data_IF_191074863357
#
_entry.id   IF_191074863357
#
_cell.length_a   1.000
_cell.length_b   1.000
_cell.length_c   1.000
_cell.angle_alpha   90.00
_cell.angle_beta   90.00
_cell.angle_gamma   90.00
#
_symmetry.space_group_name_H-M   'P 1'
#
loop_
_entity.id
_entity.type
_entity.pdbx_description
1 polymer ?
#
# COMPACT_ATOMS: atom_id res chain seq x y z
N UNK A 1 14.17 15.12 -4.35
CA UNK A 1 14.06 15.46 -5.39
C UNK A 1 14.45 16.62 -5.51
N UNK A 2 15.48 17.29 -6.36
CA UNK A 2 16.11 18.44 -6.81
C UNK A 2 14.69 18.98 -7.03
N UNK A 3 14.52 20.44 -6.61
CA UNK A 3 13.74 21.53 -6.98
C UNK A 3 13.12 21.96 -8.92
N UNK A 4 14.35 21.20 -9.41
CA UNK A 4 14.20 20.77 -11.11
C UNK A 4 13.92 19.55 -11.45
N UNK A 5 12.80 18.94 -10.57
CA UNK A 5 12.75 17.31 -11.36
C UNK A 5 11.55 17.72 -12.49
N UNK A 6 11.91 17.30 -13.30
CA UNK A 6 11.13 18.14 -15.00
C UNK A 6 10.05 17.52 -15.19
N UNK A 7 9.90 15.81 -14.43
CA UNK A 7 9.00 15.27 -14.47
C UNK A 7 7.60 15.65 -13.82
N UNK A 8 7.88 16.90 -13.23
CA UNK A 8 7.19 17.03 -12.11
C UNK A 8 6.06 18.47 -11.82
N UNK A 9 4.80 18.71 -11.93
CA UNK A 9 4.35 20.16 -12.07
C UNK A 9 4.95 21.18 -10.68
N UNK A 10 4.64 22.15 -11.09
CA UNK A 10 4.92 23.32 -9.89
C UNK A 10 4.09 23.01 -8.70
N UNK A 11 2.87 22.29 -8.54
CA UNK A 11 1.86 21.54 -7.72
C UNK A 11 2.14 20.43 -6.98
N UNK A 12 2.93 19.83 -7.75
CA UNK A 12 3.64 18.27 -7.04
C UNK A 12 4.86 18.80 -6.44
N UNK A 13 5.93 19.64 -7.26
CA UNK A 13 7.04 20.04 -6.28
C UNK A 13 6.58 20.68 -5.20
N UNK A 14 5.48 21.81 -5.13
CA UNK A 14 5.37 21.75 -3.59
C UNK A 14 4.34 20.97 -2.25
N UNK A 15 3.74 19.67 -2.96
CA UNK A 15 3.75 18.67 -2.57
C UNK A 15 4.76 18.23 -1.82
N UNK A 16 6.13 17.75 -2.57
CA UNK A 16 7.55 17.10 -2.23
C UNK A 16 7.91 17.99 -1.23
N UNK A 17 7.86 19.47 -1.36
CA UNK A 17 8.63 20.46 -0.40
C UNK A 17 7.83 19.85 1.00
N UNK A 18 6.37 20.23 0.53
CA UNK A 18 5.29 20.48 2.47
C UNK A 18 5.68 18.61 3.10
N UNK A 19 5.74 17.42 2.31
CA UNK A 19 6.06 15.87 2.80
C UNK A 19 7.34 16.02 3.11
N UNK A 20 8.44 16.31 2.65
CA UNK A 20 10.05 16.38 3.13
C UNK A 20 9.99 17.35 4.40
N UNK A 21 9.30 18.68 4.38
CA UNK A 21 9.62 19.15 5.82
C UNK A 21 9.04 18.76 6.50
N UNK A 22 8.01 18.08 6.50
CA UNK A 22 7.30 17.68 7.69
C UNK A 22 7.84 16.01 8.27
N UNK A 23 8.39 15.39 7.27
CA UNK A 23 8.75 13.74 7.32
C UNK A 23 10.03 14.41 8.42
N UNK A 24 10.77 15.20 7.59
CA UNK A 24 12.69 15.49 8.13
C UNK A 24 12.21 15.69 9.46
N UNK A 25 10.81 16.49 10.24
CA UNK A 25 11.08 16.77 11.56
C UNK A 25 10.64 15.54 12.36
N UNK A 26 9.59 14.66 12.02
CA UNK A 26 9.53 13.94 12.69
C UNK A 26 9.72 12.17 12.24
N UNK A 27 10.47 11.92 11.26
CA UNK A 27 11.12 10.69 11.02
C UNK A 27 12.40 10.87 11.00
N UNK A 28 13.76 9.92 11.81
CA UNK A 28 14.56 9.56 12.13
C UNK A 28 15.17 8.27 11.88
N UNK A 29 16.61 8.34 12.01
CA UNK A 29 16.78 6.92 12.04
C UNK A 29 16.41 5.85 13.20
N UNK A 30 16.56 6.81 14.28
CA UNK A 30 16.03 5.94 15.60
C UNK A 30 14.63 5.79 16.06
N UNK A 31 13.97 6.88 15.04
CA UNK A 31 12.31 6.18 15.18
C UNK A 31 12.16 4.95 14.59
N UNK A 32 12.94 5.05 13.29
CA UNK A 32 12.73 3.79 12.28
C UNK A 32 13.13 2.33 12.75
N UNK A 33 14.30 2.61 13.46
CA UNK A 33 14.78 1.53 14.27
C UNK A 33 13.94 0.78 15.12
N UNK A 34 13.29 1.77 16.18
CA UNK A 34 12.35 1.63 17.22
C UNK A 34 11.37 0.90 16.45
N UNK A 35 10.28 1.16 16.20
CA UNK A 35 9.39 1.02 14.86
C UNK A 35 9.25 -0.60 14.28
N UNK A 36 10.95 -0.93 13.76
CA UNK A 36 11.17 -1.99 13.25
C UNK A 36 11.51 -2.94 14.89
N UNK A 37 11.74 -2.86 15.34
CA UNK A 37 12.36 -3.63 16.69
C UNK A 37 11.40 -4.33 17.40
N UNK A 38 10.55 -3.18 17.57
CA UNK A 38 9.32 -3.10 18.63
C UNK A 38 7.54 -3.30 17.61
N UNK A 39 8.20 -3.51 16.68
CA UNK A 39 6.98 -3.93 15.91
C UNK A 39 5.66 -3.00 16.18
N UNK A 40 5.88 -1.54 15.88
CA UNK A 40 4.79 -0.50 16.70
C UNK A 40 4.55 0.64 15.66
N UNK A 41 3.18 0.58 15.17
CA UNK A 41 2.38 1.54 14.64
C UNK A 41 2.81 3.07 14.37
N UNK A 42 3.09 3.67 13.52
CA UNK A 42 3.65 5.16 13.35
C UNK A 42 3.25 5.82 13.93
N UNK A 43 2.30 5.40 15.43
CA UNK A 43 1.00 6.39 15.77
C UNK A 43 1.10 7.82 15.71
N UNK A 44 2.62 8.54 16.30
CA UNK A 44 2.83 10.08 16.18
C UNK A 44 3.19 10.15 14.38
N UNK A 45 3.63 9.85 13.88
CA UNK A 45 3.85 10.36 12.28
C UNK A 45 2.27 10.24 11.52
N UNK A 46 2.00 9.70 11.78
CA UNK A 46 0.33 9.25 10.80
C UNK A 46 -0.46 10.59 11.65
N UNK A 47 -0.38 10.57 12.90
CA UNK A 47 -0.86 11.96 13.57
C UNK A 47 -0.28 13.20 13.06
N UNK A 48 0.85 13.35 12.50
CA UNK A 48 1.29 14.87 11.99
C UNK A 48 1.05 14.80 10.38
N UNK A 49 0.43 13.62 9.70
CA UNK A 49 0.39 13.54 8.79
C UNK A 49 -1.02 14.26 8.85
N UNK A 50 -1.81 13.59 9.76
CA UNK A 50 -3.22 13.78 10.12
C UNK A 50 -3.57 15.54 9.78
N UNK A 51 -2.84 15.94 10.91
CA UNK A 51 -2.88 17.32 11.75
C UNK A 51 -2.27 18.14 10.31
N UNK A 52 -1.44 18.10 9.25
CA UNK A 52 -1.28 18.67 8.15
C UNK A 52 -1.95 18.71 7.22
N UNK A 53 -3.43 17.77 7.39
CA UNK A 53 -4.11 17.63 6.34
C UNK A 53 -3.50 16.76 5.08
N UNK A 54 -3.13 15.82 5.46
CA UNK A 54 -2.02 14.58 4.29
C UNK A 54 -3.58 14.00 3.93
N UNK A 55 -3.74 13.49 5.34
CA UNK A 55 -5.28 12.30 5.24
C UNK A 55 -6.00 12.56 4.60
N UNK A 56 -6.49 14.21 3.80
CA UNK A 56 -7.43 14.52 3.00
C UNK A 56 -7.20 14.15 1.55
N UNK A 57 -6.37 13.74 1.24
CA UNK A 57 -5.71 14.23 -0.21
C UNK A 57 -6.36 13.26 -1.05
N UNK A 58 -7.04 11.58 -1.07
CA UNK A 58 -7.74 10.78 -1.75
C UNK A 58 -9.30 11.11 -1.71
N UNK A 59 -9.81 12.04 -0.46
CA UNK A 59 -11.13 12.36 0.02
C UNK A 59 -11.34 13.33 -1.32
N UNK A 60 -12.99 13.36 -1.73
CA UNK A 60 -13.04 14.14 -2.89
C UNK A 60 -13.72 15.78 -2.40
N UNK A 61 -13.19 17.00 -2.30
CA UNK A 61 -13.88 18.50 -2.17
C UNK A 61 -15.21 18.23 -1.69
N UNK A 62 -16.29 17.91 -2.59
CA UNK A 62 -17.72 17.53 -1.90
C UNK A 62 -17.73 16.73 -0.32
N UNK A 63 -16.83 16.21 -0.19
CA UNK A 63 -16.69 15.61 1.23
C UNK A 63 -15.40 16.33 2.06
N UNK A 64 -14.84 17.51 2.36
CA UNK A 64 -13.76 18.07 3.19
C UNK A 64 -12.34 17.92 2.54
N UNK A 65 -12.30 16.81 1.46
CA UNK A 65 -10.73 16.63 0.95
C UNK A 65 -10.34 17.23 0.22
N UNK A 66 -8.68 16.84 -0.41
CA UNK A 66 -8.32 17.57 -1.54
C UNK A 66 -8.33 17.15 -3.05
N UNK A 67 -9.03 16.24 -2.77
CA UNK A 67 -10.09 15.68 -4.27
C UNK A 67 -7.96 15.78 -5.44
N UNK A 68 -6.97 14.69 -4.91
CA UNK A 68 -5.98 14.69 -5.27
C UNK A 68 -6.14 13.76 -6.43
N UNK A 69 -5.91 13.81 -7.89
CA UNK A 69 -5.49 12.64 -8.72
C UNK A 69 -4.51 11.73 -8.41
N UNK A 70 -4.72 11.00 -9.07
CA UNK A 70 -3.53 9.69 -9.14
C UNK A 70 -2.20 9.92 -9.36
N UNK A 71 -2.63 11.16 -10.23
CA UNK A 71 -0.64 11.61 -9.99
C UNK A 71 0.12 11.72 -8.94
N UNK A 72 -0.91 13.24 -8.48
CA UNK A 72 -0.13 13.92 -7.24
C UNK A 72 -0.50 12.65 -6.52
N UNK A 73 -1.09 11.78 -5.79
CA UNK A 73 -1.12 10.38 -4.80
C UNK A 73 -0.13 9.85 -5.22
N UNK A 74 0.78 9.13 -6.48
CA UNK A 74 1.62 8.51 -7.03
C UNK A 74 2.93 9.21 -6.81
N UNK A 75 2.99 10.38 -6.58
CA UNK A 75 3.88 11.48 -5.87
C UNK A 75 3.97 11.44 -4.52
N UNK A 76 3.22 12.02 -3.71
CA UNK A 76 2.97 11.79 -2.27
C UNK A 76 3.15 10.75 -1.86
N UNK A 77 2.92 8.85 -2.24
CA UNK A 77 3.28 7.76 -1.84
C UNK A 77 4.90 7.62 -2.32
N UNK A 78 5.59 8.17 -3.50
CA UNK A 78 6.58 8.05 -3.69
C UNK A 78 7.33 8.84 -2.46
N UNK A 79 7.26 9.94 -2.23
CA UNK A 79 7.82 10.70 -1.37
C UNK A 79 8.10 10.34 0.29
N UNK A 80 6.81 9.94 0.66
CA UNK A 80 6.49 9.24 1.84
C UNK A 80 7.32 8.05 1.90
N UNK A 81 7.58 7.30 1.03
CA UNK A 81 8.12 5.90 1.16
C UNK A 81 10.00 6.07 1.06
N UNK A 82 10.05 7.29 0.49
CA UNK A 82 11.35 8.01 0.45
C UNK A 82 11.53 7.56 2.09
N UNK A 83 11.03 8.75 2.90
CA UNK A 83 11.47 8.90 4.16
C UNK A 83 10.82 7.96 4.71
N UNK A 84 9.98 6.85 4.41
CA UNK A 84 9.87 5.64 5.23
C UNK A 84 8.61 4.93 4.39
N UNK A 85 9.44 3.81 4.20
CA UNK A 85 8.14 2.61 3.66
C UNK A 85 7.25 2.14 4.37
N UNK A 86 7.10 2.23 5.80
CA UNK A 86 6.18 1.52 6.91
C UNK A 86 5.27 2.95 6.61
N UNK A 87 5.53 3.98 7.09
CA UNK A 87 4.59 5.18 6.89
C UNK A 87 3.63 5.29 5.18
N UNK A 88 4.43 5.41 4.14
CA UNK A 88 3.70 5.02 2.73
C UNK A 88 2.72 4.10 3.00
N UNK A 89 3.56 3.12 3.50
CA UNK A 89 2.25 1.82 3.56
C UNK A 89 1.10 2.25 4.33
N UNK A 90 1.33 2.40 5.34
CA UNK A 90 0.30 2.70 6.69
C UNK A 90 -0.09 3.89 5.76
N UNK A 91 0.12 5.02 5.11
CA UNK A 91 -1.03 5.81 4.41
C UNK A 91 -1.70 5.23 3.30
N UNK A 92 -0.97 4.32 2.70
CA UNK A 92 -1.82 3.78 1.63
C UNK A 92 -3.01 3.13 2.11
N UNK A 93 -2.20 2.33 2.96
CA UNK A 93 -3.33 1.16 3.03
C UNK A 93 -4.78 1.60 4.27
N UNK A 94 -4.39 2.46 4.84
CA UNK A 94 -5.75 2.96 6.11
C UNK A 94 -6.73 4.24 5.73
N UNK A 95 -5.64 4.81 4.60
CA UNK A 95 -6.08 5.84 4.15
C UNK A 95 -7.09 5.49 2.94
N UNK A 96 -5.79 5.44 1.58
CA UNK A 96 -6.11 5.68 0.35
C UNK A 96 -6.80 4.05 0.14
N UNK A 97 -6.87 3.27 0.76
CA UNK A 97 -7.47 2.47 0.13
C UNK A 97 -9.22 1.77 0.43
N UNK A 98 -9.38 2.51 2.16
CA UNK A 98 -10.68 3.07 2.26
C UNK A 98 -11.46 3.99 1.97
N UNK A 99 -10.79 5.38 1.94
CA UNK A 99 -11.53 6.43 0.43
C UNK A 99 -11.47 5.95 -0.26
N UNK A 100 -11.16 5.06 -0.91
CA UNK A 100 -11.59 4.67 -2.70
C UNK A 100 -12.91 3.93 -2.07
N UNK A 101 -12.52 2.52 -1.63
CA UNK A 101 -13.57 1.98 -1.38
C UNK A 101 -14.87 2.45 -1.22
N UNK A 102 -15.30 3.64 -0.27
CA UNK A 102 -16.36 4.11 0.36
C UNK A 102 -16.69 5.13 -1.01
N UNK A 103 -15.77 5.95 -1.80
CA UNK A 103 -16.14 6.95 -2.97
C UNK A 103 -16.69 5.87 -3.58
N UNK A 104 -16.38 4.44 -4.57
CA UNK A 104 -16.72 3.54 -5.43
C UNK A 104 -18.11 3.36 -5.10
N UNK A 105 -18.24 2.64 -3.79
CA UNK A 105 -19.06 1.28 -3.70
C UNK A 105 -20.37 2.02 -2.59
N UNK A 106 -19.83 3.04 -1.72
CA UNK A 106 -20.75 3.78 -0.69
C UNK A 106 -21.85 4.78 -1.13
N UNK A 107 -22.89 3.83 -0.17
CA UNK A 107 -24.04 5.38 -0.11
C UNK A 107 -24.16 6.76 0.32
N UNK A 108 -24.74 7.60 -0.63
CA UNK A 108 -24.54 9.23 0.35
C UNK A 108 -24.57 9.05 1.50
N UNK A 109 -25.15 8.48 2.50
CA UNK A 109 -25.06 8.15 4.33
C UNK A 109 -23.33 7.54 4.01
N UNK A 110 -23.09 6.68 3.89
CA UNK A 110 -21.61 6.18 4.21
C UNK A 110 -20.70 7.30 4.02
N UNK A 111 -20.74 7.64 2.83
CA UNK A 111 -20.05 8.47 2.01
C UNK A 111 -19.31 9.86 2.89
N UNK A 112 -20.94 10.79 3.27
CA UNK A 112 -20.93 11.87 3.93
C UNK A 112 -20.72 11.20 5.74
N UNK A 113 -20.65 10.14 5.88
CA UNK A 113 -20.43 9.42 7.24
C UNK A 113 -18.89 9.63 7.81
N UNK A 114 -17.82 8.39 6.25
CA UNK A 114 -16.58 8.10 6.81
C UNK A 114 -16.08 8.86 5.41
N UNK A 115 -16.28 9.59 4.67
CA UNK A 115 -14.63 10.29 3.99
C UNK A 115 -14.27 11.38 4.88
N UNK A 116 -15.11 12.54 5.56
CA UNK A 116 -14.69 13.48 6.07
C UNK A 116 -14.23 13.01 7.66
N UNK A 117 -14.82 12.14 7.87
CA UNK A 117 -13.89 11.29 9.13
C UNK A 117 -12.75 10.91 8.72
N UNK A 118 -12.36 10.57 7.33
CA UNK A 118 -10.94 9.82 6.52
C UNK A 118 -9.59 11.25 7.54
N UNK A 119 -10.61 12.43 6.23
CA UNK A 119 -9.70 13.93 6.03
C UNK A 119 -9.55 14.15 6.95
N UNK A 120 -10.47 14.36 8.02
CA UNK A 120 -10.34 15.66 9.37
C UNK A 120 -9.77 14.78 10.78
N UNK A 121 -10.37 13.43 10.78
CA UNK A 121 -10.29 13.06 11.68
C UNK A 121 -8.71 11.81 11.74
N UNK A 122 -8.43 11.73 10.50
CA UNK A 122 -7.44 10.53 9.93
C UNK A 122 -8.15 9.03 10.26
N UNK A 123 -9.06 8.70 10.36
CA UNK A 123 -9.93 7.55 10.68
C UNK A 123 -8.90 6.42 9.98
N UNK A 124 -8.92 5.52 10.30
CA UNK A 124 -8.01 4.64 9.82
C UNK A 124 -8.75 2.88 9.15
N UNK A 125 -8.93 2.85 7.78
CA UNK A 125 -9.85 1.80 7.02
C UNK A 125 -8.95 0.87 6.77
N UNK A 126 -9.60 -0.65 7.43
CA UNK A 126 -8.54 -1.96 6.89
C UNK A 126 -9.71 -2.37 6.12
N UNK A 127 -9.03 -3.43 5.09
CA UNK A 127 -9.09 -4.36 4.18
C UNK A 127 -9.01 -5.42 3.70
N UNK A 128 -10.04 -6.69 4.25
CA UNK A 128 -9.87 -7.65 5.17
C UNK A 128 -10.68 -8.54 3.15
N UNK A 129 -9.58 -8.99 2.58
CA UNK A 129 -10.31 -9.94 1.53
C UNK A 129 -9.80 -11.23 1.72
N UNK A 130 -8.62 -11.69 2.24
CA UNK A 130 -7.81 -12.98 1.71
C UNK A 130 -8.16 -13.93 3.46
N UNK A 131 -8.71 -14.82 2.54
CA UNK A 131 -8.79 -16.42 3.67
C UNK A 131 -7.52 -17.16 3.72
N UNK A 132 -7.09 -18.20 4.65
CA UNK A 132 -6.15 -18.91 4.64
C UNK A 132 -6.64 -19.78 3.52
N UNK A 133 -7.86 -20.41 2.44
CA UNK A 133 -7.04 -20.82 1.70
C UNK A 133 -7.81 -20.02 0.18
N UNK A 134 -7.50 -19.21 0.35
CA UNK A 134 -7.55 -18.24 -0.61
C UNK A 134 -7.10 -16.69 -0.76
N UNK A 135 -5.92 -16.64 -1.50
CA UNK A 135 -5.00 -16.05 -1.92
C UNK A 135 -5.49 -14.97 -3.19
N UNK A 136 -4.57 -15.69 -3.66
CA UNK A 136 -4.26 -15.53 -4.94
C UNK A 136 -5.62 -15.71 -6.58
N UNK A 137 -6.64 -17.09 -5.73
CA UNK A 137 -7.69 -16.96 -6.16
C UNK A 137 -8.60 -16.86 -5.14
N UNK A 138 -8.96 -15.20 -4.67
CA UNK A 138 -9.66 -14.45 -3.79
C UNK A 138 -11.01 -14.85 -3.93
N UNK A 139 -11.64 -14.55 -5.03
CA UNK A 139 -12.77 -15.21 -5.56
C UNK A 139 -13.30 -16.25 -4.30
N UNK A 140 -12.45 -17.55 -4.47
CA UNK A 140 -12.87 -18.58 -3.41
C UNK A 140 -12.97 -17.73 -2.11
N UNK A 141 -13.23 -17.13 -1.94
CA UNK A 141 -13.63 -16.65 -0.37
C UNK A 141 -14.59 -17.66 0.32
N UNK A 142 -14.82 -17.87 1.46
CA UNK A 142 -16.21 -18.69 2.04
C UNK A 142 -16.20 -18.33 3.46
N UNK A 143 -15.82 -17.02 4.10
CA UNK A 143 -16.15 -16.36 4.99
C UNK A 143 -17.91 -15.83 4.47
N UNK A 144 -18.43 -16.39 5.23
CA UNK A 144 -20.12 -15.73 4.97
C UNK A 144 -20.63 -14.51 5.81
N UNK A 145 -21.79 -14.08 4.91
CA UNK A 145 -22.87 -13.38 5.63
C UNK A 145 -24.31 -14.19 5.37
N UNK A 146 -24.86 -14.28 6.66
CA UNK A 146 -26.11 -14.71 6.55
C UNK A 146 -27.23 -14.07 6.91
N UNK A 147 -27.82 -13.30 5.87
CA UNK A 147 -29.12 -12.30 6.77
C UNK A 147 -30.05 -12.88 7.49
N UNK A 148 -30.36 -12.31 8.77
CA UNK A 148 -31.25 -12.63 9.90
C UNK A 148 -31.75 -11.02 10.11
N UNK A 149 -33.31 -10.96 10.00
CA UNK A 149 -34.13 -10.28 9.71
C UNK A 149 -33.42 -8.89 8.93
N UNK A 150 -32.96 -7.53 10.06
CA UNK A 150 -32.42 -6.56 9.77
C UNK A 150 -31.10 -6.82 9.82
N UNK A 151 -30.45 -7.78 9.80
CA UNK A 151 -28.93 -7.77 10.29
C UNK A 151 -28.60 -8.86 9.34
N UNK A 152 -26.85 -8.66 9.12
CA UNK A 152 -25.83 -10.20 8.75
C UNK A 152 -25.22 -10.29 9.59
N UNK A 153 -25.19 -11.97 9.91
CA UNK A 153 -24.50 -12.38 10.60
C UNK A 153 -23.18 -13.05 10.45
N UNK A 154 -22.17 -12.62 10.29
CA UNK A 154 -20.70 -12.86 9.84
C UNK A 154 -20.42 -14.48 10.53
N UNK A 155 -19.51 -15.04 9.98
CA UNK A 155 -19.17 -16.08 10.50
C UNK A 155 -17.67 -16.78 9.18
N UNK A 156 -16.71 -16.44 9.55
CA UNK A 156 -15.37 -17.00 9.03
C UNK A 156 -14.03 -16.58 9.49
N UNK A 157 -12.86 -16.54 8.69
CA UNK A 157 -11.53 -15.75 8.66
C UNK A 157 -11.10 -14.97 7.63
N UNK A 158 -10.18 -14.19 8.32
CA UNK A 158 -9.79 -13.56 6.98
C UNK A 158 -7.78 -13.79 7.74
N UNK A 159 -7.21 -13.54 6.45
CA UNK A 159 -5.56 -13.40 7.16
C UNK A 159 -5.40 -12.48 5.96
N UNK A 160 -3.95 -12.23 6.66
CA UNK A 160 -3.17 -10.75 6.15
C UNK A 160 -3.83 -9.35 5.73
N UNK A 161 -4.69 -9.86 6.89
CA UNK A 161 -5.41 -7.86 6.83
C UNK A 161 -4.56 -7.30 7.31
N UNK A 162 -3.76 -6.08 6.45
CA UNK A 162 -2.94 -5.10 7.19
C UNK A 162 -3.81 -3.99 7.65
N UNK A 163 -3.18 -3.38 8.98
CA UNK A 163 -3.76 -2.51 10.10
C UNK A 163 -4.57 -2.76 11.07
N UNK A 164 -5.24 -4.34 10.73
CA UNK A 164 -6.74 -4.87 11.40
C UNK A 164 -6.50 -4.03 13.23
N UNK A 165 -5.74 -4.37 13.51
CA UNK A 165 -5.53 -3.95 15.21
C UNK A 165 -5.30 -2.10 15.37
N UNK A 166 -5.41 -1.18 14.41
CA UNK A 166 -5.65 0.36 14.70
C UNK A 166 -6.96 0.71 14.00
N UNK A 167 -7.23 -0.31 13.07
CA UNK A 167 -8.20 0.51 12.31
C UNK A 167 -9.74 1.10 13.24
N UNK A 168 -10.47 2.06 12.53
CA UNK A 168 -11.73 1.93 13.29
C UNK A 168 -12.66 1.41 12.19
N UNK A 169 -12.67 0.44 11.46
CA UNK A 169 -13.62 0.34 10.51
C UNK A 169 -12.63 -0.65 9.73
N UNK A 170 -13.68 -2.16 9.32
CA UNK A 170 -12.33 -3.09 8.50
C UNK A 170 -13.59 -3.55 7.58
N UNK A 171 -13.48 -2.86 6.33
CA UNK A 171 -14.11 -3.75 5.33
C UNK A 171 -14.33 -4.66 4.22
N UNK A 172 -14.79 -5.63 4.66
CA UNK A 172 -14.64 -6.87 4.63
C UNK A 172 -15.52 -7.70 3.52
N UNK A 173 -14.59 -8.69 2.44
CA UNK A 173 -15.50 -9.14 1.59
C UNK A 173 -15.59 -10.63 2.30
N UNK A 174 -17.34 -10.74 1.39
CA UNK A 174 -17.68 -11.72 2.47
C UNK A 174 -18.95 -12.61 0.86
N UNK A 175 -19.14 -13.73 1.67
CA UNK A 175 -20.20 -14.70 0.81
C UNK A 175 -21.46 -14.36 1.39
N UNK A 176 -22.27 -13.55 0.51
CA UNK A 176 -24.15 -13.42 0.98
C UNK A 176 -24.90 -14.41 -0.04
N UNK A 177 -24.39 -14.79 -0.56
CA UNK A 177 -25.08 -16.52 -1.55
C UNK A 177 -24.70 -17.13 -2.02
N UNK A 178 -25.15 -18.32 -2.68
CA UNK A 178 -24.06 -19.29 -3.53
C UNK A 178 -25.14 -19.32 -4.87
N UNK A 179 -24.35 -19.34 -5.82
CA UNK A 179 -24.79 -19.99 -7.42
C UNK A 179 -23.73 -19.26 -8.23
N UNK A 180 -24.03 -19.49 -9.36
CA UNK A 180 -23.53 -19.12 -11.18
C UNK A 180 -22.00 -19.39 -10.28
N UNK A 181 -21.10 -18.15 -11.26
CA UNK A 181 -19.81 -18.31 -11.14
C UNK A 181 -19.08 -18.23 -9.81
N UNK A 182 -18.13 -18.53 -9.29
CA UNK A 182 -17.04 -18.06 -7.73
C UNK A 182 -17.56 -16.89 -7.90
N UNK A 183 -17.49 -15.76 -8.91
CA UNK A 183 -17.69 -14.23 -8.57
C UNK A 183 -18.87 -13.46 -8.29
N UNK A 184 -20.06 -14.63 -8.41
CA UNK A 184 -21.49 -13.93 -7.67
C UNK A 184 -21.49 -14.62 -6.35
N UNK A 185 -22.42 -13.74 -6.11
CA UNK A 185 -22.55 -13.67 -4.05
C UNK A 185 -21.79 -13.11 -3.64
N UNK A 186 -21.03 -12.50 -3.84
CA UNK A 186 -19.56 -11.79 -2.59
C UNK A 186 -20.06 -10.35 -2.68
N UNK A 187 -20.39 -9.99 -1.41
CA UNK A 187 -20.79 -8.39 -1.18
C UNK A 187 -19.66 -8.33 -0.38
N UNK A 188 -19.47 -6.31 0.11
CA UNK A 188 -18.57 -5.98 1.21
C UNK A 188 -19.32 -5.68 2.16
N UNK A 189 -18.89 -6.13 3.41
CA UNK A 189 -19.56 -5.14 4.97
C UNK A 189 -18.49 -4.13 5.37
N UNK A 190 -19.01 -3.11 5.91
CA UNK A 190 -18.46 -2.20 6.79
C UNK A 190 -18.61 -2.54 8.18
N UNK A 191 -17.53 -3.64 8.88
CA UNK A 191 -17.41 -4.08 10.52
C UNK A 191 -16.76 -3.38 11.84
N UNK A 192 -17.18 -3.08 12.61
CA UNK A 192 -16.54 -2.39 13.55
C UNK A 192 -15.84 -3.32 13.85
N UNK A 193 -14.37 -3.18 14.73
CA UNK A 193 -13.83 -4.00 14.99
C UNK A 193 -14.20 -4.60 16.69
N UNK A 194 -14.97 -3.62 17.08
CA UNK A 194 -15.12 -3.84 18.62
C UNK A 194 -16.33 -4.80 18.32
N UNK A 195 -16.51 -5.01 17.37
CA UNK A 195 -18.06 -5.73 17.88
C UNK A 195 -17.91 -7.21 18.53
N UNK A 196 -18.54 -7.58 18.94
CA UNK A 196 -18.61 -9.22 19.97
C UNK A 196 -18.63 -10.10 18.52
N UNK A 197 -17.61 -11.17 19.17
CA UNK A 197 -17.82 -12.35 18.07
C UNK A 197 -16.60 -11.33 17.17
N UNK A 198 -15.94 -10.67 17.13
CA UNK A 198 -14.48 -10.09 16.38
C UNK A 198 -13.25 -10.81 17.16
N UNK A 199 -12.41 -11.19 16.58
CA UNK A 199 -11.16 -11.39 17.17
C UNK A 199 -10.10 -11.61 16.24
N UNK A 200 -8.87 -10.07 16.58
CA UNK A 200 -7.96 -9.56 16.08
C UNK A 200 -6.92 -10.22 16.75
N UNK A 201 -5.74 -11.12 15.59
CA UNK A 201 -4.55 -11.57 15.89
C UNK A 201 -3.90 -10.86 15.12
N UNK A 202 -2.45 -10.24 15.90
CA UNK A 202 -1.07 -10.28 15.08
C UNK A 202 -0.15 -11.36 14.59
N UNK A 203 -0.08 -11.08 13.68
CA UNK A 203 1.08 -12.20 12.91
C UNK A 203 2.29 -11.82 12.79
N UNK A 204 3.48 -12.30 13.43
CA UNK A 204 4.67 -12.10 13.38
C UNK A 204 5.38 -12.60 11.70
N UNK A 205 6.03 -11.25 11.49
CA UNK A 205 6.34 -11.60 10.04
C UNK A 205 8.00 -10.98 9.71
N UNK A 206 8.42 -10.98 9.07
CA UNK A 206 9.80 -10.88 8.70
C UNK A 206 9.99 -9.64 8.19
N UNK A 207 9.39 -8.38 7.80
CA UNK A 207 9.24 -7.28 7.42
C UNK A 207 8.18 -6.40 7.83
N UNK A 208 8.17 -4.88 7.55
CA UNK A 208 6.98 -4.23 7.69
C UNK A 208 6.36 -3.94 9.06
N UNK A 209 7.58 -4.10 9.95
CA UNK A 209 6.87 -4.37 11.44
C UNK A 209 6.25 -3.38 11.85
N UNK A 210 6.42 -2.30 11.45
CA UNK A 210 5.74 -1.04 11.80
C UNK A 210 4.23 -0.92 11.56
N UNK A 211 4.07 -1.61 10.53
CA UNK A 211 2.58 -2.19 10.17
C UNK A 211 1.69 -3.22 11.27
N UNK A 212 0.66 -3.51 11.52
CA UNK A 212 0.42 -4.65 11.96
C UNK A 212 -0.51 -5.69 10.87
N UNK A 213 0.09 -6.97 10.58
CA UNK A 213 -0.39 -7.89 9.92
C UNK A 213 -1.70 -8.85 10.43
N UNK A 214 -2.79 -9.15 10.49
CA UNK A 214 -3.16 -9.90 11.08
C UNK A 214 -4.22 -10.93 10.83
N UNK A 215 -4.86 -11.89 11.34
CA UNK A 215 -5.77 -12.37 10.95
C UNK A 215 -7.12 -11.86 11.75
N UNK A 216 -8.22 -12.00 11.11
CA UNK A 216 -9.38 -11.61 11.72
C UNK A 216 -10.30 -12.66 12.00
N UNK A 217 -10.77 -13.30 13.18
CA UNK A 217 -11.55 -13.70 13.15
C UNK A 217 -13.07 -13.42 13.50
N UNK A 218 -14.43 -14.56 12.61
CA UNK A 218 -15.70 -13.64 13.04
C UNK A 218 -16.27 -14.85 13.24
N UNK A 219 -17.35 -14.35 14.44
CA UNK A 219 -17.59 -15.70 15.21
C UNK A 219 -18.92 -15.34 15.74
N UNK A 220 -19.92 -15.64 14.67
CA UNK A 220 -21.49 -15.17 14.50
C UNK A 220 -22.09 -13.33 14.78
N UNK A 221 -20.82 -12.58 14.23
CA UNK A 221 -20.66 -11.17 14.71
C UNK A 221 -21.96 -11.04 13.62
N UNK A 222 -22.83 -10.17 14.51
CA UNK A 222 -24.36 -9.28 14.05
C UNK A 222 -23.44 -7.97 13.50
N UNK A 223 -23.81 -7.69 12.01
CA UNK A 223 -23.52 -6.05 11.51
C UNK A 223 -25.29 -5.95 10.88
N UNK A 224 -25.45 -4.85 11.34
CA UNK A 224 -26.51 -4.35 10.44
C UNK A 224 -26.43 -4.13 9.15
N UNK A 225 -27.90 -3.85 8.47
CA UNK A 225 -27.65 -4.43 6.79
C UNK A 225 -27.14 -2.71 6.26
N UNK A 226 -27.17 -1.69 6.93
CA UNK A 226 -26.70 -0.56 6.86
C UNK A 226 -25.44 -0.17 6.68
N UNK A 227 -24.65 -1.44 6.96
CA UNK A 227 -23.29 -1.74 6.52
C UNK A 227 -22.85 -2.36 5.90
N UNK A 228 -23.87 -2.59 4.63
CA UNK A 228 -23.29 -3.38 3.31
C UNK A 228 -22.48 -2.02 2.48
N UNK A 229 -21.61 -2.10 1.94
CA UNK A 229 -21.01 -1.49 1.40
C UNK A 229 -20.97 -1.97 -0.36
N UNK A 230 -22.21 -0.57 -0.75
CA UNK A 230 -22.33 -1.04 -2.30
C UNK A 230 -23.69 -2.50 -2.52
N UNK A 231 -23.97 -2.87 -3.57
CA UNK A 231 -25.15 -3.86 -3.62
C UNK A 231 -24.84 -5.02 -3.76
N UNK A 232 -25.97 -5.97 -2.92
CA UNK A 232 -25.96 -7.11 -2.27
C UNK A 232 -25.12 -7.81 -3.76
N UNK A 233 -24.57 -8.92 -3.26
CA UNK A 233 -23.96 -9.98 -4.30
C UNK A 233 -23.12 -9.12 -4.99
N UNK A 234 -22.94 -8.16 -5.35
CA UNK A 234 -21.90 -7.32 -6.39
C UNK A 234 -20.64 -6.40 -5.78
N UNK A 235 -20.21 -6.74 -4.81
CA UNK A 235 -19.00 -6.84 -4.02
C UNK A 235 -17.85 -6.90 -4.88
N UNK A 236 -17.43 -8.09 -6.02
CA UNK A 236 -16.45 -8.48 -6.33
C UNK A 236 -16.04 -7.51 -7.72
N UNK A 237 -17.49 -6.96 -8.36
CA UNK A 237 -17.51 -6.04 -9.49
C UNK A 237 -16.61 -4.79 -9.12
N UNK A 238 -17.05 -4.61 -7.50
CA UNK A 238 -16.71 -3.15 -7.29
C UNK A 238 -15.05 -3.42 -6.22
N UNK A 239 -15.02 -4.36 -6.18
CA UNK A 239 -13.31 -4.42 -5.87
C UNK A 239 -12.54 -4.33 -6.98
N UNK A 240 -12.66 -4.94 -7.85
CA UNK A 240 -11.96 -5.38 -9.06
C UNK A 240 -11.01 -3.67 -9.42
N UNK A 241 -11.93 -2.43 -9.87
CA UNK A 241 -11.36 -1.25 -10.17
C UNK A 241 -10.26 -0.94 -8.84
N UNK A 242 -10.45 -0.91 -7.65
CA UNK A 242 -9.36 -0.82 -6.59
C UNK A 242 -8.06 -1.32 -6.45
N UNK A 243 -8.20 -2.80 -6.92
CA UNK A 243 -7.27 -3.52 -7.56
C UNK A 243 -6.25 -2.80 -8.28
N UNK A 244 -6.45 -1.99 -9.43
CA UNK A 244 -5.82 -1.52 -10.23
C UNK A 244 -5.08 -0.14 -9.68
N UNK A 245 -5.97 0.55 -8.97
CA UNK A 245 -5.35 2.09 -8.35
C UNK A 245 -4.17 0.88 -7.16
N UNK A 246 -4.60 0.36 -6.32
CA UNK A 246 -3.71 -0.70 -5.52
C UNK A 246 -2.23 -0.55 -6.30
N UNK A 247 -2.05 -1.42 -7.61
CA UNK A 247 -1.03 -1.90 -8.41
C UNK A 247 -0.12 -0.68 -8.15
N UNK A 248 -1.09 0.37 -8.95
CA UNK A 248 -0.24 1.77 -9.23
C UNK A 248 0.43 2.46 -8.01
N UNK A 249 -0.35 2.17 -6.97
CA UNK A 249 0.21 3.12 -5.83
C UNK A 249 1.70 1.97 -4.91
N UNK A 250 1.83 0.68 -4.83
CA UNK A 250 2.72 -0.30 -4.83
C UNK A 250 3.79 0.19 -5.45
N UNK A 251 3.16 0.64 -6.89
CA UNK A 251 4.85 0.62 -7.71
C UNK A 251 5.28 2.05 -7.29
N UNK A 252 4.28 2.73 -7.14
CA UNK A 252 5.10 4.23 -6.29
C UNK A 252 5.66 4.06 -5.24
N UNK A 253 5.13 3.73 -4.52
CA UNK A 253 5.75 3.13 -3.01
C UNK A 253 7.32 2.75 -3.44
N UNK A 254 7.19 1.80 -4.09
CA UNK A 254 8.57 0.72 -4.39
C UNK A 254 9.75 1.81 -4.88
N UNK A 255 9.15 2.82 -5.49
CA UNK A 255 9.82 3.87 -5.87
C UNK A 255 10.95 4.48 -5.24
N UNK A 256 9.61 5.02 -4.23
CA UNK A 256 10.00 5.81 -2.83
C UNK A 256 11.26 4.93 -2.30
N UNK A 257 10.89 4.21 -2.02
CA UNK A 257 11.97 2.95 -1.45
C UNK A 257 13.43 2.74 -1.88
N UNK A 258 12.79 2.63 -2.66
CA UNK A 258 14.65 2.27 -4.16
C UNK A 258 15.34 3.50 -4.19
N UNK A 259 14.73 4.68 -4.12
CA UNK A 259 15.31 6.43 -3.90
C UNK A 259 16.42 6.61 -2.66
N UNK A 260 15.24 6.12 -1.15
CA UNK A 260 16.25 5.70 0.20
C UNK A 260 17.02 4.93 0.20
N UNK A 261 17.11 3.99 -0.84
CA UNK A 261 17.81 2.66 -0.90
C UNK A 261 19.38 3.29 -1.68
N UNK A 262 18.84 3.82 -2.88
CA UNK A 262 19.71 4.21 -3.43
C UNK A 262 20.94 5.27 -2.36
N UNK A 263 19.76 6.65 -2.01
CA UNK A 263 20.67 7.86 -1.26
C UNK A 263 21.48 6.60 0.01
N UNK A 264 21.37 6.04 0.77
CA UNK A 264 21.91 5.02 2.03
C UNK A 264 23.43 4.46 1.16
N UNK A 265 23.27 3.82 -0.33
CA UNK A 265 24.58 3.10 -0.85
C UNK A 265 25.56 4.08 -1.32
N UNK A 266 24.90 5.77 -1.67
CA UNK A 266 25.97 6.84 -2.24
C UNK A 266 26.64 6.90 -1.23
N UNK A 267 25.88 7.12 -0.33
CA UNK A 267 26.60 7.94 1.10
C UNK A 267 27.62 6.74 2.03
N UNK A 268 27.03 5.58 1.57
CA UNK A 268 28.42 4.46 2.35
C UNK A 268 29.18 4.43 0.95
N UNK A 269 28.97 4.67 0.08
CA UNK A 269 30.08 4.51 -1.23
C UNK A 269 30.89 5.63 -1.03
N UNK A 270 30.68 6.70 -0.74
CA UNK A 270 31.86 8.31 -0.83
C UNK A 270 32.45 8.17 0.43
N UNK A 271 32.23 7.58 1.43
CA UNK A 271 32.70 7.33 3.01
C UNK A 271 33.58 6.31 3.15
N UNK A 272 33.43 5.49 2.13
CA UNK A 272 34.24 4.08 2.92
C UNK A 272 34.87 3.75 2.10
N UNK A 273 36.41 3.39 2.89
CA UNK A 273 37.06 3.25 1.76
C UNK A 273 37.43 1.73 2.21
N UNK A 274 37.95 1.42 0.98
CA UNK A 274 39.15 -0.07 0.32
C UNK A 274 39.54 -0.44 -0.65
N UNK A 275 41.06 -0.51 -0.27
CA UNK A 275 42.21 -0.81 -1.12
C UNK A 275 42.62 0.42 -1.52
N UNK A 276 42.75 1.32 -0.44
CA UNK A 276 43.08 2.91 -0.70
C UNK A 276 42.68 3.71 -1.43
N UNK A 277 41.10 4.07 -1.57
CA UNK A 277 40.30 4.65 -2.22
C UNK A 277 38.71 4.90 -1.89
N UNK A 278 38.10 5.11 -2.24
CA UNK A 278 36.53 5.16 -1.83
C UNK A 278 36.18 4.09 -2.38
N UNK A 279 35.14 3.73 -1.72
CA UNK A 279 34.28 2.65 -2.18
C UNK A 279 33.43 2.44 -3.52
N UNK A 280 32.92 3.51 -4.14
CA UNK A 280 32.11 3.96 -5.04
C UNK A 280 33.00 3.79 -6.00
N UNK A 281 34.83 4.42 -5.98
CA UNK A 281 35.40 4.28 -7.24
C UNK A 281 36.03 2.97 -7.56
N UNK A 282 35.46 1.79 -6.94
CA UNK A 282 35.42 0.95 -7.76
C UNK A 282 34.50 0.88 -8.63
N UNK A 283 34.70 0.12 -10.00
CA UNK A 283 33.95 -0.10 -11.23
C UNK A 283 32.87 -1.24 -10.71
N UNK A 284 33.29 -2.46 -10.02
CA UNK A 284 32.15 -3.28 -9.78
C UNK A 284 30.62 -2.78 -8.98
N UNK A 285 31.09 -1.63 -8.31
CA UNK A 285 30.20 -0.98 -6.92
C UNK A 285 29.79 0.37 -7.94
N UNK A 286 30.17 0.80 -8.70
CA UNK A 286 29.84 1.77 -9.42
C UNK A 286 28.76 1.50 -10.45
N UNK A 287 28.82 0.16 -11.12
CA UNK A 287 27.65 -0.49 -12.04
C UNK A 287 26.37 -1.11 -11.12
N UNK A 288 26.62 -1.06 -10.29
CA UNK A 288 25.41 -1.73 -9.09
C UNK A 288 24.79 -0.08 -8.74
N UNK A 289 25.59 0.99 -8.38
CA UNK A 289 24.44 2.28 -8.27
C UNK A 289 23.93 2.60 -9.57
N UNK A 290 24.82 2.45 -10.96
CA UNK A 290 24.03 2.92 -11.64
C UNK A 290 22.38 1.96 -12.18
N UNK A 291 22.75 0.68 -11.75
CA UNK A 291 21.49 -0.17 -12.24
C UNK A 291 20.37 0.37 -11.46
N UNK A 292 20.86 0.85 -10.43
CA UNK A 292 19.65 1.00 -8.86
C UNK A 292 19.01 2.44 -9.67
N UNK A 293 19.83 3.40 -9.88
CA UNK A 293 19.26 4.73 -10.79
C UNK A 293 18.49 4.40 -11.78
N UNK A 294 19.05 3.60 -13.20
CA UNK A 294 18.15 3.23 -14.05
C UNK A 294 16.91 2.63 -13.48
N UNK A 295 17.18 1.66 -12.68
CA UNK A 295 15.33 0.87 -12.13
C UNK A 295 14.83 1.97 -11.63
N UNK A 296 15.14 2.89 -10.90
CA UNK A 296 14.25 4.22 -10.44
C UNK A 296 13.30 5.01 -11.46
N UNK A 297 14.51 5.29 -12.25
CA UNK A 297 13.82 6.23 -13.77
C UNK A 297 13.03 5.69 -14.44
N UNK A 298 13.23 4.40 -14.89
CA UNK A 298 12.07 3.27 -15.45
C UNK A 298 11.13 3.30 -14.82
N UNK A 299 11.13 2.82 -13.46
CA UNK A 299 10.22 2.44 -12.68
C UNK A 299 9.17 3.96 -12.48
N UNK A 300 9.73 5.07 -12.38
CA UNK A 300 9.23 6.33 -12.34
C UNK A 300 8.50 6.99 -13.46
N UNK A 301 8.95 6.34 -14.81
CA UNK A 301 8.33 7.14 -15.99
C UNK A 301 7.06 5.57 -16.34
N UNK A 302 6.87 4.54 -15.93
CA UNK A 302 5.66 3.89 -15.68
C UNK A 302 4.89 4.28 -15.38
N UNK A 303 4.88 4.38 -13.80
CA UNK A 303 4.22 5.11 -12.78
C UNK A 303 3.51 6.12 -13.30
N UNK A 304 4.26 7.17 -13.78
CA UNK A 304 3.35 8.09 -14.12
C UNK A 304 2.47 8.00 -15.30
N UNK A 305 3.30 7.43 -16.36
CA UNK A 305 2.04 7.05 -17.44
C UNK A 305 0.92 6.12 -16.67
N UNK A 306 0.92 5.20 -15.81
CA UNK A 306 0.11 4.42 -15.77
C UNK A 306 -1.26 5.53 -14.66
N UNK A 307 -0.62 6.47 -13.55
CA UNK A 307 -1.27 7.47 -13.05
C UNK A 307 -2.23 8.24 -14.04
N UNK A 308 -1.86 8.85 -15.48
CA UNK A 308 -2.10 9.53 -16.13
C UNK A 308 -3.15 8.52 -16.92
N UNK A 309 -3.45 7.78 -16.95
CA UNK A 309 -4.22 6.81 -17.85
C UNK A 309 -5.68 6.47 -16.72
N UNK A 310 -5.06 6.53 -15.45
CA UNK A 310 -6.46 6.54 -14.21
C UNK A 310 -7.11 7.30 -14.61
N UNK A 311 -6.32 8.77 -14.12
CA UNK A 311 -6.92 9.89 -14.22
C UNK A 311 -7.76 10.47 -15.34
N UNK A 312 -7.24 9.84 -16.65
CA UNK A 312 -8.34 10.15 -18.17
C UNK A 312 -9.45 8.92 -17.62
N UNK A 313 -9.57 7.53 -17.00
CA UNK A 313 -10.59 6.72 -16.74
C UNK A 313 -9.95 5.69 -18.13
N UNK A 314 -8.89 5.24 -18.69
CA UNK A 314 -8.56 4.98 -19.51
C UNK A 314 -8.62 3.31 -19.04
N UNK A 315 -9.18 2.64 -20.44
CA UNK A 315 -9.57 1.10 -19.96
C UNK A 315 -8.09 0.37 -19.91
N UNK A 316 -6.94 0.88 -20.54
CA UNK A 316 -5.82 0.19 -20.27
C UNK A 316 -5.09 0.68 -19.09
N UNK A 317 -5.21 1.51 -18.51
CA UNK A 317 -4.59 1.93 -16.91
C UNK A 317 -4.57 0.50 -16.23
N UNK A 318 -5.55 -0.36 -16.39
CA UNK A 318 -5.27 -2.09 -15.20
C UNK A 318 -4.10 -2.47 -15.89
N UNK A 319 -4.17 -2.68 -17.11
CA UNK A 319 -2.38 -2.97 -17.44
C UNK A 319 -1.82 -2.43 -17.25
N UNK A 320 -1.59 -1.12 -17.60
CA UNK A 320 -0.52 -0.46 -17.66
C UNK A 320 0.49 -0.57 -15.66
N UNK A 321 -0.60 -0.38 -14.98
CA UNK A 321 -0.38 -0.47 -13.53
C UNK A 321 -0.14 -1.58 -13.13
N UNK A 322 -0.43 -2.46 -14.09
CA UNK A 322 0.34 -4.32 -13.57
C UNK A 322 1.46 -4.49 -13.99
N UNK A 323 2.04 -3.71 -15.19
CA UNK A 323 3.18 -3.84 -15.46
C UNK A 323 4.18 -3.13 -14.45
N UNK A 324 3.77 -1.60 -14.18
CA UNK A 324 4.39 -0.82 -13.55
C UNK A 324 4.78 -1.30 -11.96
N UNK A 325 3.51 -1.78 -11.37
CA UNK A 325 3.65 -2.54 -9.97
C UNK A 325 4.89 -4.47 -10.14
N UNK A 326 4.55 -5.01 -11.13
CA UNK A 326 5.87 -5.68 -11.65
C UNK A 326 7.16 -5.37 -11.63
N UNK A 327 7.53 -4.36 -12.64
CA UNK A 327 8.97 -3.60 -12.90
C UNK A 327 9.42 -3.21 -11.50
N UNK A 328 8.35 -2.26 -10.84
CA UNK A 328 9.29 -1.30 -9.46
C UNK A 328 9.14 -2.33 -8.54
N UNK A 329 7.77 -3.29 -7.98
CA UNK A 329 8.68 -4.39 -7.25
C UNK A 329 9.26 -5.06 -7.11
N UNK A 330 10.07 -6.17 -8.24
CA UNK A 330 11.37 -6.66 -8.19
C UNK A 330 12.33 -5.89 -8.49
N UNK A 331 12.78 -4.28 -9.44
CA UNK A 331 13.13 -3.32 -9.27
C UNK A 331 14.28 -3.24 -7.92
N UNK A 332 13.11 -3.02 -7.03
CA UNK A 332 12.96 -2.48 -5.15
C UNK A 332 13.61 -4.12 -4.66
N UNK A 333 13.30 -5.03 -4.64
CA UNK A 333 13.89 -6.13 -4.44
C UNK A 333 15.55 -6.36 -4.82
N UNK A 334 15.50 -6.38 -6.33
CA UNK A 334 17.04 -6.32 -6.60
C UNK A 334 18.20 -5.07 -6.04
N UNK A 335 17.42 -4.36 -6.05
CA UNK A 335 18.41 -2.67 -5.17
C UNK A 335 18.85 -2.91 -4.08
N UNK A 336 17.92 -3.83 -3.07
CA UNK A 336 18.19 -4.08 -1.73
C UNK A 336 19.03 -4.82 -1.68
N UNK A 337 19.33 -6.28 -2.17
CA UNK A 337 19.71 -6.88 -2.47
C UNK A 337 21.27 -6.76 -2.82
N UNK A 338 21.30 -5.78 -3.78
CA UNK A 338 22.63 -4.90 -4.04
C UNK A 338 22.93 -4.36 -2.96
N UNK A 339 22.02 -3.31 -1.93
CA UNK A 339 22.56 -2.55 -1.30
C UNK A 339 23.20 -3.58 0.13
N UNK A 340 22.51 -4.51 0.24
CA UNK A 340 23.35 -5.04 1.53
C UNK A 340 24.61 -5.93 1.19
N UNK A 341 24.54 -5.97 -0.40
CA UNK A 341 25.85 -6.56 -0.79
C UNK A 341 27.05 -5.44 -0.82
N UNK A 342 26.52 -4.47 -0.87
CA UNK A 342 27.36 -2.96 -1.00
C UNK A 342 27.97 -2.79 0.58
N UNK A 343 26.98 -2.60 1.47
CA UNK A 343 27.63 -2.49 2.83
C UNK A 343 28.20 -3.39 3.38
N UNK A 344 28.09 -4.84 3.01
CA UNK A 344 28.90 -6.21 3.38
C UNK A 344 28.73 -6.45 4.26
N UNK A 345 29.37 -7.02 5.56
CA UNK A 345 29.24 -7.06 7.01
C UNK A 345 28.03 -6.06 7.72
N UNK A 346 28.45 -5.17 7.66
CA UNK A 346 27.54 -3.59 8.14
C UNK A 346 26.15 -4.14 7.44
N UNK A 347 26.12 -4.50 6.02
CA UNK A 347 24.39 -4.75 5.55
C UNK A 347 23.74 -5.86 6.66
N UNK A 348 24.39 -6.71 6.75
CA UNK A 348 23.73 -7.95 7.81
C UNK A 348 23.60 -7.68 9.19
N UNK A 349 23.77 -6.51 9.63
CA UNK A 349 23.25 -6.45 11.20
C UNK A 349 21.83 -5.46 10.86
N UNK A 350 21.21 -5.30 12.02
CA UNK A 350 19.56 -4.51 11.90
C UNK A 350 20.56 -2.73 12.63
N UNK A 351 21.54 -2.93 12.37
CA UNK A 351 22.26 -1.29 12.58
C UNK A 351 21.42 -0.66 11.51
N UNK A 352 21.79 -1.02 10.63
CA UNK A 352 22.13 -0.37 9.32
C UNK A 352 20.26 -0.61 8.49
N UNK A 353 19.53 0.49 7.54
CA UNK A 353 18.53 0.68 7.61
C UNK A 353 18.31 -0.50 6.52
N UNK A 354 19.55 -0.55 5.34
CA UNK A 354 19.73 -1.94 4.37
C UNK A 354 19.00 -3.11 4.53
N UNK A 355 19.41 -3.57 5.86
CA UNK A 355 19.21 -4.90 6.47
C UNK A 355 17.58 -4.96 6.38
N UNK A 356 16.88 -3.79 6.99
CA UNK A 356 15.15 -2.80 6.86
C UNK A 356 14.45 -3.32 5.78
N UNK A 357 15.12 -2.83 4.87
CA UNK A 357 14.76 -2.92 3.13
C UNK A 357 14.60 -3.76 2.53
N UNK A 358 15.94 -4.96 3.01
CA UNK A 358 15.86 -5.97 2.50
C UNK A 358 14.59 -7.42 3.09
N UNK A 359 14.72 -7.06 4.16
CA UNK A 359 13.12 -7.69 4.51
C UNK A 359 12.02 -7.17 4.45
N UNK A 360 12.06 -6.12 3.81
CA UNK A 360 10.42 -5.14 4.15
C UNK A 360 10.44 -5.50 2.72
N UNK A 361 11.49 -5.27 1.30
CA UNK A 361 10.81 -5.68 0.19
C UNK A 361 10.30 -6.25 -0.74
N UNK A 362 10.42 -7.76 0.08
CA UNK A 362 8.88 -8.66 -0.29
C UNK A 362 8.16 -8.63 -0.18
N UNK A 363 7.21 -7.76 0.73
CA UNK A 363 5.84 -7.71 0.86
C UNK A 363 5.37 -7.42 -0.47
N UNK A 364 6.19 -5.86 -1.04
CA UNK A 364 5.29 -5.73 -2.20
C UNK A 364 5.51 -6.53 -3.57
N UNK A 365 6.03 -7.49 -3.86
CA UNK A 365 6.04 -8.21 -4.73
C UNK A 365 4.98 -9.28 -4.25
N UNK A 366 4.48 -9.30 -3.25
CA UNK A 366 3.44 -10.65 -2.88
C UNK A 366 1.94 -9.69 -2.85
N UNK A 367 1.79 -8.90 -1.69
CA UNK A 367 0.82 -7.74 -1.71
C UNK A 367 0.08 -7.23 -3.20
N UNK A 368 -0.70 -7.16 -2.75
CA UNK A 368 -1.59 -6.51 -4.40
C UNK A 368 -1.56 -7.32 -5.27
N UNK A 369 -1.54 -8.44 -5.41
CA UNK A 369 -1.69 -9.65 -6.18
C UNK A 369 -0.23 -9.71 -6.59
N UNK A 370 0.71 -11.02 -6.13
CA UNK A 370 1.36 -11.40 -6.54
C UNK A 370 2.29 -11.07 -7.87
N UNK A 371 3.35 -11.28 -7.64
CA UNK A 371 4.10 -11.15 -9.20
C UNK A 371 3.78 -12.41 -10.42
N UNK A 372 3.10 -13.23 -10.08
CA UNK A 372 2.55 -14.29 -10.98
C UNK A 372 1.20 -13.84 -11.23
N UNK A 373 0.09 -13.27 -10.52
CA UNK A 373 -1.22 -12.63 -10.75
C UNK A 373 -0.98 -11.54 -12.19
N UNK A 374 0.09 -9.88 -11.60
CA UNK A 374 0.62 -9.74 -13.00
C UNK A 374 0.97 -9.97 -14.04
N UNK A 375 1.39 -10.78 -14.18
CA UNK A 375 1.79 -11.51 -15.76
C UNK A 375 0.24 -12.20 -16.12
N UNK A 376 -0.14 -12.66 -15.23
CA UNK A 376 -2.02 -13.08 -15.93
C UNK A 376 -2.58 -11.97 -16.04
N UNK A 377 -2.33 -11.07 -15.71
CA UNK A 377 -3.19 -9.55 -16.22
C UNK A 377 -2.75 -9.13 -17.73
N UNK A 378 -1.12 -8.99 -17.62
CA UNK A 378 -0.70 -8.51 -18.52
C UNK A 378 -0.61 -9.63 -19.77
N UNK A 379 -0.89 -10.95 -19.58
CA UNK A 379 -0.47 -12.28 -20.52
C UNK A 379 -2.05 -11.65 -21.29
N UNK A 380 -3.42 -11.67 -20.84
CA UNK A 380 -4.33 -11.69 -20.98
C UNK A 380 -4.80 -10.28 -21.59
N UNK A 381 -3.99 -9.60 -21.49
CA UNK A 381 -4.04 -8.11 -21.91
C UNK A 381 -3.48 -8.42 -23.71
N UNK A 382 -2.58 -9.21 -24.04
CA UNK A 382 -1.98 -9.56 -25.19
C UNK A 382 -2.74 -10.54 -25.52
N UNK A 383 -4.12 -10.88 -24.93
CA UNK A 383 -4.51 -12.37 -25.84
C UNK A 383 -4.36 -13.69 -25.45
N UNK A 384 -3.41 -13.48 -24.64
CA UNK A 384 -3.34 -15.56 -24.46
C UNK A 384 -4.48 -15.97 -23.49
N UNK A 385 -4.32 -16.68 -22.95
CA UNK A 385 -5.49 -17.53 -21.94
C UNK A 385 -4.56 -18.52 -21.21
N UNK A 386 -3.62 -18.14 -20.02
CA UNK A 386 -2.70 -18.46 -19.02
C UNK A 386 -3.73 -19.41 -18.47
#
# INVERSE_FOLDING_TARGET
MSASDPLLTQDQLALVEGLDALCSRHIDDKLLFDLDQQARYPFDVMQALSDGGWASMAVPESHGGAGASARDMAVVLEELSRHSLVVGQAYFSMWILGAEAVIRLGTNSQANEWLPRIATEGARVAFALTEPGSGSDAAALTTRAEKRGSDYVVTGQKVFTTGAAVADVIITAVRTSRGGTKHAGISTLMIDPQLQGVDIRKIPKMGLKGIDLCEVFFDDVVVPETCLLGELDAGWAGVLPGLAIERLYLAAISVGAMRDVLDLCLEHASTRETFGKALGSHQMIAEKLVEMRVAIETSRALVKQAAEMVDRGDGEAVNLASIAKLHATRSYVSATREAVQIFGGYGFTDEYPVSRHYRDCKYLEIGGGASEIQKIVIARSMGLRP
#
